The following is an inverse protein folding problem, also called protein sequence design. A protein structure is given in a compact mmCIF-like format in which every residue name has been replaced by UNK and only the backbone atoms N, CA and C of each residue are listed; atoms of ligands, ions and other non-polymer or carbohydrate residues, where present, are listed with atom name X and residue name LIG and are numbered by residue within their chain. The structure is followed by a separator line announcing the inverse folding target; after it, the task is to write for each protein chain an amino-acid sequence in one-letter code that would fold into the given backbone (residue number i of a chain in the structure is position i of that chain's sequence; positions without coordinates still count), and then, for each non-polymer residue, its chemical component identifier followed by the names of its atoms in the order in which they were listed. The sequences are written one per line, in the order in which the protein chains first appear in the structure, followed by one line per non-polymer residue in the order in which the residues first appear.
data_IF_611910971284
#
_entry.id   IF_611910971284
#
_cell.length_a   1.000
_cell.length_b   1.000
_cell.length_c   1.000
_cell.angle_alpha   90.00
_cell.angle_beta   90.00
_cell.angle_gamma   90.00
#
_symmetry.space_group_name_H-M   'P 1'
#
loop_
_entity.id
_entity.type
_entity.pdbx_description
1 polymer ?
#
# COMPACT_ATOMS: atom_id res chain seq x y z
N UNK A 1 -3.90 -50.64 -12.21
CA UNK A 1 -3.45 -49.51 -13.59
C UNK A 1 -4.33 -48.10 -13.77
N UNK A 2 -5.59 -48.50 -13.44
CA UNK A 2 -6.81 -47.78 -13.71
C UNK A 2 -6.73 -46.57 -12.70
N UNK A 3 -6.24 -47.01 -10.94
CA UNK A 3 -6.47 -45.58 -10.35
C UNK A 3 -5.44 -44.55 -10.24
N UNK A 4 -4.30 -45.63 -10.83
CA UNK A 4 -3.19 -44.15 -10.52
C UNK A 4 -3.07 -43.47 -12.14
N UNK A 5 -3.58 -44.16 -12.98
CA UNK A 5 -4.34 -43.19 -14.14
C UNK A 5 -4.93 -42.41 -13.96
N UNK A 6 -6.23 -43.01 -13.11
CA UNK A 6 -7.01 -41.83 -12.68
C UNK A 6 -6.39 -40.54 -11.91
N UNK A 7 -6.02 -40.87 -10.73
CA UNK A 7 -5.02 -40.13 -9.94
C UNK A 7 -4.42 -38.89 -10.51
N UNK A 8 -3.80 -39.54 -11.35
CA UNK A 8 -2.76 -38.49 -12.42
C UNK A 8 -3.70 -37.18 -13.21
N UNK A 9 -4.31 -38.15 -13.83
CA UNK A 9 -5.41 -37.16 -14.25
C UNK A 9 -5.90 -36.11 -13.50
N UNK A 10 -6.74 -36.42 -12.37
CA UNK A 10 -7.49 -35.71 -11.85
C UNK A 10 -6.28 -34.65 -10.79
N UNK A 11 -5.49 -34.60 -10.79
CA UNK A 11 -4.38 -33.97 -10.52
C UNK A 11 -3.89 -33.53 -11.05
N UNK A 12 -3.63 -33.51 -12.63
CA UNK A 12 -3.54 -32.56 -14.01
C UNK A 12 -4.61 -31.61 -13.86
N UNK A 13 -5.74 -31.76 -13.95
CA UNK A 13 -6.93 -30.77 -14.27
C UNK A 13 -6.58 -30.61 -12.70
N UNK A 14 -6.77 -30.51 -11.28
CA UNK A 14 -6.65 -29.63 -10.33
C UNK A 14 -5.28 -28.33 -10.66
N UNK A 15 -4.23 -28.97 -11.08
CA UNK A 15 -2.96 -28.29 -11.20
C UNK A 15 -3.49 -27.00 -12.26
N UNK A 16 -4.37 -26.86 -13.42
CA UNK A 16 -4.74 -26.53 -14.68
C UNK A 16 -5.45 -25.40 -14.18
N UNK A 17 -6.33 -26.22 -13.44
CA UNK A 17 -7.71 -25.26 -12.87
C UNK A 17 -7.03 -23.87 -11.81
N UNK A 18 -6.28 -24.57 -10.65
CA UNK A 18 -5.01 -23.65 -10.06
C UNK A 18 -4.29 -22.23 -10.92
N UNK A 19 -4.33 -23.32 -11.72
CA UNK A 19 -3.04 -22.20 -13.12
C UNK A 19 -4.23 -20.99 -13.37
N UNK A 20 -5.40 -21.46 -13.62
CA UNK A 20 -6.45 -20.40 -14.73
C UNK A 20 -6.37 -19.23 -13.32
N UNK A 21 -7.12 -20.09 -12.07
CA UNK A 21 -7.39 -19.48 -11.34
C UNK A 21 -6.78 -18.17 -10.95
N UNK A 22 -5.25 -18.39 -11.01
CA UNK A 22 -4.18 -17.68 -10.22
C UNK A 22 -4.22 -16.42 -11.50
N UNK A 23 -4.20 -16.24 -13.13
CA UNK A 23 -4.69 -15.93 -13.85
C UNK A 23 -5.70 -15.49 -14.16
N UNK A 24 -6.60 -15.59 -13.47
CA UNK A 24 -8.31 -14.71 -13.60
C UNK A 24 -8.56 -13.75 -12.39
N UNK A 25 -7.70 -14.40 -11.05
CA UNK A 25 -6.79 -13.32 -9.91
C UNK A 25 -6.32 -12.02 -10.68
N UNK A 26 -5.40 -11.94 -11.07
CA UNK A 26 -4.26 -11.35 -11.09
C UNK A 26 -4.96 -10.36 -12.43
N UNK A 27 -5.59 -10.65 -13.34
CA UNK A 27 -6.09 -9.89 -14.64
C UNK A 27 -7.70 -9.07 -13.90
N UNK A 28 -8.35 -9.90 -13.12
CA UNK A 28 -9.64 -9.34 -12.59
C UNK A 28 -9.10 -8.17 -12.01
N UNK A 29 -8.07 -8.17 -11.13
CA UNK A 29 -7.78 -7.25 -9.76
C UNK A 29 -6.95 -6.33 -11.05
N UNK A 30 -6.45 -6.41 -12.13
CA UNK A 30 -5.50 -5.27 -13.07
C UNK A 30 -7.32 -4.76 -13.93
N UNK A 31 -8.02 -5.56 -14.26
CA UNK A 31 -9.39 -5.05 -14.94
C UNK A 31 -9.92 -3.31 -13.32
N UNK A 32 -10.44 -4.18 -13.08
CA UNK A 32 -11.00 -3.52 -11.38
C UNK A 32 -10.04 -2.35 -11.27
N UNK A 33 -9.07 -2.29 -11.04
CA UNK A 33 -8.02 -1.43 -11.10
C UNK A 33 -8.04 0.07 -12.06
N UNK A 34 -8.07 -0.61 -13.54
CA UNK A 34 -8.18 0.53 -14.42
C UNK A 34 -9.72 1.43 -14.32
N UNK A 35 -10.58 0.26 -14.13
CA UNK A 35 -12.07 0.84 -14.04
C UNK A 35 -11.84 2.01 -12.58
N UNK A 36 -11.57 1.35 -11.63
CA UNK A 36 -11.65 2.13 -10.43
C UNK A 36 -10.99 3.79 -10.80
N UNK A 37 -9.73 3.83 -11.37
CA UNK A 37 -9.13 4.84 -11.86
C UNK A 37 -9.88 5.93 -12.32
N UNK A 38 -10.29 5.15 -13.66
CA UNK A 38 -11.54 6.02 -14.56
C UNK A 38 -12.67 6.54 -13.61
N UNK A 39 -13.30 5.75 -12.98
CA UNK A 39 -14.68 6.10 -11.99
C UNK A 39 -14.19 7.13 -11.29
N UNK A 40 -13.32 6.89 -10.60
CA UNK A 40 -12.50 7.84 -9.33
C UNK A 40 -12.47 9.61 -10.50
N UNK A 41 -11.70 9.51 -11.57
CA UNK A 41 -11.36 10.19 -11.87
C UNK A 41 -12.61 11.26 -12.47
N UNK A 42 -13.60 10.32 -13.10
CA UNK A 42 -15.07 10.92 -13.26
C UNK A 42 -16.12 11.11 -11.81
N UNK A 43 -15.70 10.62 -11.26
CA UNK A 43 -16.72 11.30 -9.64
C UNK A 43 -15.97 12.34 -9.39
N UNK A 44 -14.58 12.75 -9.42
CA UNK A 44 -14.03 13.85 -9.09
C UNK A 44 -14.72 14.82 -9.93
N UNK A 45 -14.47 15.26 -11.09
CA UNK A 45 -14.97 15.86 -12.17
C UNK A 45 -16.38 16.41 -12.06
N UNK A 46 -17.20 15.56 -11.40
CA UNK A 46 -18.29 15.65 -11.46
C UNK A 46 -18.91 16.03 -10.31
N UNK A 47 -18.08 15.98 -9.03
CA UNK A 47 -17.82 16.70 -7.54
C UNK A 47 -17.12 18.03 -7.99
N UNK A 48 -16.23 18.63 -8.38
CA UNK A 48 -16.27 19.64 -9.08
C UNK A 48 -17.18 20.86 -9.53
N UNK A 49 -17.94 20.16 -10.41
CA UNK A 49 -18.84 20.74 -11.04
C UNK A 49 -19.89 20.99 -9.67
N UNK A 50 -20.44 20.01 -9.13
CA UNK A 50 -21.45 20.02 -8.04
C UNK A 50 -21.04 21.16 -7.06
N UNK A 51 -19.58 21.33 -6.47
CA UNK A 51 -19.18 22.44 -5.47
C UNK A 51 -19.34 23.94 -6.47
N UNK A 52 -18.68 23.84 -7.47
CA UNK A 52 -19.02 24.97 -8.90
C UNK A 52 -21.05 25.92 -8.12
N UNK A 53 -21.76 24.62 -8.74
CA UNK A 53 -22.76 25.24 -8.66
C UNK A 53 -23.28 25.19 -7.49
N UNK A 54 -22.89 24.74 -5.84
CA UNK A 54 -22.86 25.03 -4.80
C UNK A 54 -22.60 26.32 -4.62
N UNK A 55 -21.26 26.93 -5.03
CA UNK A 55 -20.80 28.50 -4.96
C UNK A 55 -21.51 29.48 -5.57
N UNK A 56 -22.00 28.99 -6.81
CA UNK A 56 -23.04 30.07 -7.44
C UNK A 56 -24.06 29.93 -6.57
N UNK A 57 -24.78 29.40 -6.36
CA UNK A 57 -26.06 29.33 -5.47
C UNK A 57 -25.92 29.69 -4.01
N UNK A 58 -24.73 29.41 -3.28
CA UNK A 58 -24.88 30.29 -1.93
C UNK A 58 -24.61 31.86 -2.64
N UNK A 59 -23.21 31.94 -3.02
CA UNK A 59 -23.06 33.47 -2.93
C UNK A 59 -23.60 34.45 -3.92
N UNK A 60 -23.91 33.94 -4.77
CA UNK A 60 -25.49 34.91 -6.18
C UNK A 60 -26.91 34.68 -5.43
N UNK A 61 -27.07 33.41 -5.11
CA UNK A 61 -29.28 33.22 -4.86
C UNK A 61 -29.18 33.96 -3.43
N UNK A 62 -28.06 33.58 -2.45
CA UNK A 62 -28.82 33.31 -0.80
C UNK A 62 -27.94 34.89 -0.36
N UNK A 63 -26.70 35.11 -1.16
CA UNK A 63 -25.88 36.07 -0.36
C UNK A 63 -24.86 35.40 0.94
N UNK A 64 -25.24 34.16 1.50
CA UNK A 64 -24.40 34.01 2.45
C UNK A 64 -22.77 33.76 1.52
N UNK A 65 -21.69 33.63 2.32
CA UNK A 65 -20.36 33.03 1.82
C UNK A 65 -20.36 32.05 2.23
N UNK A 66 -19.63 31.38 0.78
CA UNK A 66 -19.48 29.66 0.45
C UNK A 66 -18.24 29.40 0.97
N UNK A 67 -18.30 28.40 1.56
CA UNK A 67 -17.33 27.77 2.43
C UNK A 67 -16.42 26.04 1.63
N UNK A 68 -15.77 26.23 0.96
CA UNK A 68 -15.05 24.74 0.44
C UNK A 68 -14.91 23.69 1.51
N UNK A 69 -15.61 22.93 0.85
CA UNK A 69 -15.72 21.54 1.97
C UNK A 69 -14.14 20.77 1.82
N UNK A 70 -13.54 20.30 3.04
CA UNK A 70 -12.69 19.74 3.22
C UNK A 70 -12.05 18.61 1.81
N UNK A 71 -10.87 19.11 1.24
CA UNK A 71 -10.25 18.29 0.32
C UNK A 71 -9.93 16.74 0.25
N UNK A 72 -10.41 16.40 1.55
CA UNK A 72 -10.03 15.21 2.30
C UNK A 72 -11.55 14.15 1.70
N UNK A 73 -12.64 14.26 1.54
CA UNK A 73 -13.53 13.59 0.35
C UNK A 73 -13.11 13.45 -1.01
N UNK A 74 -11.78 13.91 -1.27
CA UNK A 74 -11.49 14.01 -3.01
C UNK A 74 -10.61 13.61 -3.18
N UNK A 75 -9.89 13.38 -1.97
CA UNK A 75 -7.91 12.75 -2.39
C UNK A 75 -8.02 11.20 -2.14
N UNK A 76 -8.88 10.36 -2.41
CA UNK A 76 -8.50 9.25 -2.86
C UNK A 76 -7.88 8.69 -4.03
N UNK A 77 -7.26 7.66 -4.11
CA UNK A 77 -5.97 7.57 -4.68
C UNK A 77 -5.84 6.14 -5.26
N UNK A 78 -7.00 5.42 -5.31
CA UNK A 78 -7.09 4.06 -5.61
C UNK A 78 -7.86 3.18 -5.12
N UNK A 79 -8.29 2.27 -4.93
CA UNK A 79 -9.11 1.22 -5.12
C UNK A 79 -9.19 0.84 -3.44
N UNK A 80 -10.06 0.98 -2.81
CA UNK A 80 -10.06 0.72 -1.46
C UNK A 80 -9.66 -0.82 -0.89
N UNK A 81 -8.07 -0.44 -0.03
CA UNK A 81 -7.57 -1.53 0.32
C UNK A 81 -6.06 -2.06 -0.53
N UNK A 82 -6.38 -1.23 -1.73
CA UNK A 82 -4.83 -0.78 -1.93
C UNK A 82 -3.85 -0.54 -0.87
N UNK A 83 -3.28 -1.23 -0.22
CA UNK A 83 -1.92 -0.51 0.75
C UNK A 83 -1.43 0.08 -0.42
N UNK A 84 -0.57 1.36 -0.20
CA UNK A 84 0.87 1.55 -1.14
C UNK A 84 1.88 -0.01 -1.46
N UNK A 85 2.26 0.14 -2.21
CA UNK A 85 3.22 -1.47 -1.94
C UNK A 85 4.23 -1.12 -1.13
N UNK A 86 4.18 -1.91 -0.29
CA UNK A 86 5.27 -1.88 0.51
C UNK A 86 6.73 -2.17 -0.02
N UNK A 87 7.70 -1.10 -0.23
CA UNK A 87 8.59 -1.74 -0.72
C UNK A 87 9.33 -3.11 -0.69
N UNK A 88 8.99 -4.04 -1.08
CA UNK A 88 9.28 -5.35 -0.89
C UNK A 88 10.41 -5.66 -0.17
N UNK A 89 11.17 -5.91 0.76
CA UNK A 89 12.56 -6.32 1.51
C UNK A 89 13.35 -6.45 0.38
N UNK A 90 12.71 -7.71 -0.15
CA UNK A 90 13.44 -8.60 -1.24
C UNK A 90 13.57 -7.27 -2.45
N UNK A 91 12.67 -6.60 -3.02
CA UNK A 91 13.17 -5.30 -3.66
C UNK A 91 14.17 -4.40 -3.87
N UNK A 92 13.97 -4.30 -1.95
CA UNK A 92 14.90 -3.02 -1.78
C UNK A 92 16.57 -3.34 -1.57
N UNK A 93 16.40 -4.88 -1.14
CA UNK A 93 17.96 -5.53 -1.35
C UNK A 93 18.26 -5.77 -2.69
N UNK A 94 17.51 -5.68 -3.37
CA UNK A 94 18.15 -5.85 -4.88
C UNK A 94 18.28 -4.99 -5.76
N UNK A 95 17.94 -3.59 -5.08
CA UNK A 95 18.13 -2.53 -5.53
C UNK A 95 19.42 -1.96 -4.61
N UNK A 96 19.52 -2.13 -3.95
CA UNK A 96 20.97 -1.78 -3.42
C UNK A 96 22.51 -2.88 -3.90
N UNK A 97 22.10 -3.95 -3.67
CA UNK A 97 23.12 -4.57 -4.46
C UNK A 97 23.49 -3.99 -5.72
N UNK A 98 22.47 -3.67 -6.92
CA UNK A 98 22.73 -3.02 -8.00
C UNK A 98 23.57 -1.57 -7.58
N UNK A 99 23.29 -0.65 -6.82
CA UNK A 99 24.24 0.78 -6.64
C UNK A 99 25.90 0.57 -6.12
N UNK A 100 26.09 -1.10 -5.57
CA UNK A 100 27.52 -0.85 -5.11
C UNK A 100 28.64 -1.54 -6.54
N UNK A 101 29.08 -0.10 -7.59
CA UNK A 101 30.04 -0.66 -7.95
C UNK A 101 31.08 1.05 -8.37
N UNK A 102 32.22 0.87 -8.54
CA UNK A 102 32.70 1.77 -8.38
C UNK A 102 32.30 2.78 -6.92
N UNK A 103 33.30 3.11 -5.44
CA UNK A 103 34.84 3.29 -6.14
C UNK A 103 35.92 2.44 -5.06
N UNK A 104 37.25 2.38 -5.40
CA UNK A 104 38.37 1.71 -5.32
C UNK A 104 38.93 1.53 -3.94
N UNK A 105 39.98 0.93 -3.45
CA UNK A 105 40.20 0.91 -1.94
C UNK A 105 40.99 2.12 -1.77
N UNK A 106 40.83 2.74 -0.82
CA UNK A 106 41.60 4.06 0.20
C UNK A 106 40.66 4.76 0.65
N UNK A 107 41.23 5.01 2.14
CA UNK A 107 40.88 5.99 2.65
C UNK A 107 39.48 5.95 3.65
N UNK A 108 39.75 5.53 5.01
CA UNK A 108 38.71 4.98 5.89
C UNK A 108 39.00 6.72 6.20
N UNK A 109 37.67 7.48 6.22
CA UNK A 109 37.53 9.03 6.59
C UNK A 109 37.17 8.67 8.55
N UNK A 110 38.05 8.96 9.39
CA UNK A 110 38.13 9.15 10.73
C UNK A 110 36.92 9.15 11.42
N UNK A 111 35.68 8.35 12.02
CA UNK A 111 34.67 8.90 12.26
C UNK A 111 34.82 9.83 13.96
N UNK A 112 33.48 10.18 14.18
CA UNK A 112 33.99 10.97 15.23
C UNK A 112 34.31 10.42 16.62
N UNK A 113 34.82 10.28 17.73
CA UNK A 113 34.99 9.94 19.00
C UNK A 113 34.12 10.10 19.45
N UNK A 114 33.37 8.79 19.92
CA UNK A 114 32.58 8.95 20.97
C UNK A 114 33.26 8.43 22.44
N UNK A 115 33.34 9.45 23.74
CA UNK A 115 33.64 9.36 25.11
C UNK A 115 33.00 7.76 25.55
N UNK A 116 33.96 7.15 26.40
CA UNK A 116 33.45 5.78 27.20
C UNK A 116 32.70 6.03 28.18
N UNK A 117 31.69 5.94 28.46
CA UNK A 117 30.58 5.76 29.68
C UNK A 117 29.31 5.93 28.98
N UNK A 118 28.01 5.22 28.38
CA UNK A 118 26.86 5.77 29.25
C UNK A 118 25.99 4.10 28.61
N UNK A 119 26.39 2.99 29.20
CA UNK A 119 25.42 1.81 28.89
C UNK A 119 24.01 2.40 29.35
N UNK A 120 22.79 2.71 28.99
CA UNK A 120 21.72 2.54 29.23
C UNK A 120 20.96 2.08 27.88
N UNK A 121 20.70 0.82 28.04
CA UNK A 121 19.34 0.08 26.82
C UNK A 121 18.18 0.65 27.40
N UNK A 122 17.89 1.73 26.46
CA UNK A 122 16.40 1.43 26.92
C UNK A 122 15.64 1.68 25.48
N UNK A 123 15.24 -0.29 25.85
CA UNK A 123 13.84 -0.69 24.70
C UNK A 123 12.50 0.41 25.47
N UNK A 124 12.04 1.27 24.66
CA UNK A 124 11.08 1.90 25.34
C UNK A 124 9.98 1.41 24.79
N UNK A 125 9.30 0.11 25.27
CA UNK A 125 7.82 -0.36 24.82
C UNK A 125 6.85 0.61 24.51
N UNK A 126 6.72 0.70 23.32
CA UNK A 126 5.35 1.38 23.57
C UNK A 126 4.09 0.84 23.76
N UNK A 127 3.75 1.15 25.14
CA UNK A 127 2.62 0.52 25.82
C UNK A 127 1.23 1.32 25.50
N UNK A 128 0.92 1.00 24.16
CA UNK A 128 -0.50 1.66 23.98
C UNK A 128 -1.77 1.73 25.01
N UNK A 129 -2.05 2.63 25.66
CA UNK A 129 -3.14 2.98 26.45
C UNK A 129 -4.28 2.45 25.95
N UNK A 130 -4.93 1.04 26.72
CA UNK A 130 -6.06 0.59 26.69
C UNK A 130 -5.75 -0.90 25.76
N UNK A 131 -4.63 -1.38 25.43
CA UNK A 131 -4.51 -2.72 25.00
C UNK A 131 -3.47 -3.79 26.31
N UNK A 132 -4.59 -4.74 26.46
CA UNK A 132 -4.26 -5.63 26.88
C UNK A 132 -3.95 -7.23 26.18
N UNK A 133 -2.55 -7.14 25.90
CA UNK A 133 -2.21 -8.06 25.03
C UNK A 133 -2.61 -9.88 25.75
N UNK A 134 -3.24 -10.69 25.05
CA UNK A 134 -3.88 -11.95 25.34
C UNK A 134 -2.72 -12.90 25.96
N UNK A 135 -2.12 -13.45 26.44
CA UNK A 135 -0.92 -14.07 27.03
C UNK A 135 -0.50 -13.87 27.72
N UNK A 136 -0.75 -13.58 29.18
CA UNK A 136 -0.05 -13.61 30.63
C UNK A 136 -0.09 -14.58 31.35
N UNK A 137 0.53 -15.45 31.87
CA UNK A 137 0.61 -16.46 33.21
C UNK A 137 -0.15 -15.83 33.98
N UNK A 138 -1.21 -16.40 34.70
CA UNK A 138 -1.97 -15.86 35.99
C UNK A 138 -0.90 -15.73 37.00
#
# INVERSE_FOLDING_TARGET
QGLECDRERIQGQHQEMERRMRHFSGSGAEKFRRLWLANEEEAKALAGRALEADRIIRVQQLGIPWEEPPPAVLRSTGPPGERPEKRTAIRAAREALRGGSREGPGMFPAGPVFPPGASKGRSQSLAVPGWDPPGAPS
#
